data_IF_070905818730
#
_entry.id   IF_070905818730
#
_cell.length_a   1.000
_cell.length_b   1.000
_cell.length_c   1.000
_cell.angle_alpha   90.00
_cell.angle_beta   90.00
_cell.angle_gamma   90.00
#
_symmetry.space_group_name_H-M   'P 1'
#
loop_
_entity.id
_entity.type
_entity.pdbx_description
1 polymer ?
#
# COMPACT_ATOMS: atom_id res chain seq x y z
N UNK A 1 6.09 -14.95 5.15
CA UNK A 1 6.15 -13.84 5.84
C UNK A 1 6.77 -13.21 4.44
N UNK A 2 8.13 -13.39 4.59
CA UNK A 2 9.52 -12.92 3.70
C UNK A 2 9.04 -13.54 2.18
N UNK A 3 8.34 -14.50 1.80
CA UNK A 3 8.30 -14.39 0.71
C UNK A 3 7.22 -14.08 -0.17
N UNK A 4 5.67 -13.68 0.58
CA UNK A 4 4.61 -12.83 0.88
C UNK A 4 5.04 -11.35 0.18
N UNK A 5 5.97 -10.47 1.39
CA UNK A 5 6.33 -9.76 1.29
C UNK A 5 7.11 -8.92 -0.15
N UNK A 6 8.17 -10.12 -0.46
CA UNK A 6 9.20 -10.00 -1.73
C UNK A 6 8.40 -10.06 -3.18
N UNK A 7 6.99 -10.13 -2.97
CA UNK A 7 5.98 -10.66 -3.99
C UNK A 7 5.11 -9.59 -4.09
N UNK A 8 4.64 -9.17 -3.07
CA UNK A 8 4.20 -7.56 -3.58
C UNK A 8 5.24 -6.89 -3.78
N UNK A 9 6.03 -6.84 -3.06
CA UNK A 9 7.39 -5.41 -3.54
C UNK A 9 7.45 -5.45 -4.95
N UNK A 10 8.02 -6.59 -5.91
CA UNK A 10 8.32 -6.96 -7.12
C UNK A 10 6.50 -6.48 -7.77
N UNK A 11 5.77 -6.60 -7.48
CA UNK A 11 4.49 -6.02 -8.09
C UNK A 11 4.26 -4.47 -7.81
N UNK A 12 4.62 -3.95 -6.71
CA UNK A 12 4.82 -2.96 -6.43
C UNK A 12 6.03 -1.97 -7.24
N UNK A 13 6.82 -2.68 -7.70
CA UNK A 13 7.70 -1.46 -8.40
C UNK A 13 7.52 -2.35 -9.77
N UNK A 14 6.53 -3.30 -10.35
CA UNK A 14 6.41 -3.39 -11.32
C UNK A 14 5.31 -1.90 -11.90
N UNK A 15 4.63 -1.77 -11.20
CA UNK A 15 3.14 -0.78 -10.85
C UNK A 15 3.98 0.35 -10.86
N UNK A 16 5.09 0.75 -10.35
CA UNK A 16 5.96 2.41 -10.53
C UNK A 16 5.85 2.68 -8.82
N UNK A 17 5.38 1.92 -7.92
CA UNK A 17 5.39 2.11 -6.97
C UNK A 17 6.64 1.39 -5.68
N UNK A 18 6.14 1.51 -4.09
CA UNK A 18 7.10 0.88 -3.32
C UNK A 18 5.49 0.30 -2.52
N UNK A 19 6.15 -0.45 -1.57
CA UNK A 19 5.98 -1.62 -0.44
C UNK A 19 5.26 -1.07 0.74
N UNK A 20 6.05 0.70 1.02
CA UNK A 20 5.85 1.53 2.03
C UNK A 20 4.30 2.17 2.28
N UNK A 21 4.20 2.53 0.24
CA UNK A 21 3.49 3.06 -0.44
C UNK A 21 1.93 2.61 0.01
N UNK A 22 1.75 1.41 -0.89
CA UNK A 22 0.89 1.06 -0.55
C UNK A 22 0.43 0.01 0.17
N UNK A 23 1.35 -0.39 1.37
CA UNK A 23 0.73 -1.06 2.30
C UNK A 23 0.30 0.18 3.65
N UNK A 24 0.94 1.62 3.19
CA UNK A 24 -0.17 2.80 3.49
C UNK A 24 -1.03 3.22 3.71
N UNK A 25 -1.41 2.99 2.42
CA UNK A 25 -2.39 3.52 1.31
C UNK A 25 -3.75 2.03 1.84
N UNK A 26 -3.88 1.06 1.40
CA UNK A 26 -4.12 -0.16 1.69
C UNK A 26 -4.77 0.03 3.63
N UNK A 27 -4.03 0.20 4.24
CA UNK A 27 -4.51 0.35 5.19
C UNK A 27 -5.37 1.42 5.56
N UNK A 28 -5.01 2.65 4.80
CA UNK A 28 -6.40 3.51 4.98
C UNK A 28 -7.53 3.18 4.50
N UNK A 29 -7.72 2.30 3.20
CA UNK A 29 -8.62 1.85 2.81
C UNK A 29 -10.12 1.52 3.02
N UNK A 30 -10.14 0.72 4.52
CA UNK A 30 -11.45 -0.02 4.78
C UNK A 30 -12.56 1.64 5.25
N UNK A 31 -13.74 1.35 4.94
CA UNK A 31 -14.56 2.53 5.71
C UNK A 31 -14.74 2.57 7.13
N UNK A 32 -13.98 1.70 7.75
CA UNK A 32 -13.95 1.83 9.28
C UNK A 32 -12.90 2.29 9.74
N UNK A 33 -11.91 2.59 9.06
CA UNK A 33 -10.62 3.23 9.53
C UNK A 33 -11.04 4.75 10.05
N UNK A 34 -11.11 5.60 10.47
CA UNK A 34 -10.61 7.00 10.99
C UNK A 34 -9.04 7.52 10.53
N UNK A 35 -8.17 6.60 10.87
CA UNK A 35 -7.16 7.20 10.54
C UNK A 35 -6.42 6.18 10.89
N UNK A 36 -4.89 6.46 9.89
CA UNK A 36 -3.33 5.13 10.09
C UNK A 36 -2.42 6.27 10.49
N UNK A 37 -1.43 5.79 11.71
CA UNK A 37 -0.49 6.43 12.05
C UNK A 37 0.33 5.84 12.19
N UNK A 38 1.33 6.33 10.77
CA UNK A 38 2.50 5.43 10.36
C UNK A 38 3.68 5.93 11.46
N UNK A 39 4.32 4.97 12.06
CA UNK A 39 6.10 5.02 12.48
C UNK A 39 6.33 6.20 12.33
N UNK A 40 7.11 7.12 12.89
CA UNK A 40 8.25 8.50 12.11
C UNK A 40 9.23 9.14 13.27
N UNK A 41 10.67 8.34 12.60
CA UNK A 41 11.72 8.86 13.36
C UNK A 41 12.41 10.30 13.26
N UNK A 42 12.49 10.15 12.21
CA UNK A 42 13.17 11.79 11.45
C UNK A 42 11.47 12.66 10.99
N UNK A 43 11.57 13.92 11.08
CA UNK A 43 11.15 14.96 10.33
C UNK A 43 10.97 14.79 8.61
N UNK A 44 11.88 14.03 8.00
CA UNK A 44 12.07 13.76 6.57
C UNK A 44 11.02 12.87 6.47
N UNK A 45 11.19 11.49 7.59
CA UNK A 45 9.91 10.64 7.24
C UNK A 45 8.69 11.06 7.35
N UNK A 46 8.21 12.21 8.36
CA UNK A 46 7.05 12.48 8.43
C UNK A 46 6.64 12.86 6.84
N UNK A 47 7.44 13.41 6.14
CA UNK A 47 7.14 14.78 4.91
C UNK A 47 6.83 13.17 3.85
N UNK A 48 7.83 12.22 3.72
CA UNK A 48 7.74 11.13 2.79
C UNK A 48 6.44 10.07 3.24
N UNK A 49 6.30 10.02 4.50
CA UNK A 49 4.40 9.30 4.92
C UNK A 49 3.66 10.02 4.28
N UNK A 50 3.16 11.74 4.26
CA UNK A 50 2.47 12.61 3.62
C UNK A 50 2.56 12.44 2.45
N UNK A 51 3.53 12.27 1.66
CA UNK A 51 4.08 12.12 0.23
C UNK A 51 3.32 10.87 -0.39
N UNK A 52 3.57 9.49 0.54
CA UNK A 52 3.30 8.12 0.19
C UNK A 52 1.45 8.13 0.05
N UNK A 53 0.78 9.04 0.82
CA UNK A 53 -0.53 9.26 0.96
C UNK A 53 -1.34 10.00 -0.22
N UNK A 54 -0.34 10.18 -0.80
CA UNK A 54 -0.74 11.05 -2.03
C UNK A 54 -0.19 10.61 -3.53
N UNK A 55 0.69 9.26 -3.68
CA UNK A 55 0.77 8.85 -4.78
C UNK A 55 -0.30 8.42 -5.40
N UNK A 56 -0.42 8.26 -6.77
CA UNK A 56 -1.63 7.58 -7.45
C UNK A 56 -1.34 6.45 -7.76
N UNK A 57 -1.85 5.12 -7.01
CA UNK A 57 -1.46 4.23 -7.08
C UNK A 57 -2.46 2.86 -8.53
N UNK A 58 -1.82 2.75 -9.25
CA UNK A 58 -3.08 2.30 -10.39
C UNK A 58 -3.69 1.62 -10.01
N UNK A 59 -5.26 0.52 -10.26
CA UNK A 59 -5.80 -0.14 -9.70
C UNK A 59 -5.20 -1.13 -10.51
N UNK A 60 -4.90 -1.16 -11.51
CA UNK A 60 -4.43 -2.89 -11.88
C UNK A 60 -3.21 -2.95 -11.30
N UNK A 61 -2.26 -2.52 -9.75
CA UNK A 61 -1.62 -2.83 -8.85
C UNK A 61 -3.07 -3.89 -8.19
N UNK A 62 -3.74 -3.34 -7.63
CA UNK A 62 -4.81 -3.81 -6.70
C UNK A 62 -5.28 -4.85 -7.37
N UNK A 63 -5.95 -5.35 -8.64
CA UNK A 63 -6.26 -6.11 -8.87
C UNK A 63 -5.18 -7.37 -9.16
N UNK A 64 -4.00 -6.94 -9.85
CA UNK A 64 -3.00 -7.74 -9.74
C UNK A 64 -2.75 -8.51 -8.29
N UNK A 65 -2.84 -7.95 -6.99
CA UNK A 65 -2.37 -8.53 -5.79
C UNK A 65 -4.10 -9.41 -5.65
N UNK A 66 -5.11 -9.16 -6.00
CA UNK A 66 -6.26 -10.07 -5.47
C UNK A 66 -5.81 -11.28 -6.37
N UNK A 67 -5.79 -11.24 -8.10
CA UNK A 67 -5.57 -12.06 -8.82
C UNK A 67 -4.50 -13.60 -8.12
N UNK A 68 -2.92 -12.61 -7.75
CA UNK A 68 -2.08 -13.95 -6.78
C UNK A 68 -2.62 -14.28 -5.66
N UNK A 69 -4.16 -13.82 -5.11
CA UNK A 69 -3.95 -13.89 -3.74
C UNK A 69 -3.51 -13.48 -2.54
N UNK A 70 -2.56 -12.53 -3.08
CA UNK A 70 -1.76 -11.62 -1.98
C UNK A 70 -2.73 -11.19 -0.81
N UNK A 71 -3.87 -10.74 -1.88
CA UNK A 71 -4.42 -10.11 -0.68
C UNK A 71 -6.04 -10.49 -0.74
N UNK A 72 -6.98 -10.18 0.03
CA UNK A 72 -8.35 -11.24 0.00
C UNK A 72 -9.28 -10.13 -1.51
N UNK A 73 -9.74 -11.29 -2.04
CA UNK A 73 -10.74 -10.70 -3.09
C UNK A 73 -11.51 -9.97 -3.28
N UNK A 74 -12.18 -9.76 -2.13
CA UNK A 74 -13.29 -8.44 -1.58
C UNK A 74 -12.20 -7.32 -0.60
N UNK A 75 -11.10 -7.65 -0.26
CA UNK A 75 -10.16 -5.94 0.13
C UNK A 75 -10.66 -4.96 -0.57
N UNK A 76 -10.84 -3.88 0.52
CA UNK A 76 -11.49 -2.67 -0.10
C UNK A 76 -9.95 -2.38 -0.37
N UNK A 77 -10.28 -1.06 -1.27
CA UNK A 77 -9.13 -0.52 -2.57
C UNK A 77 -9.18 0.96 -2.23
N UNK A 78 -7.96 1.77 -1.89
CA UNK A 78 -7.90 3.13 -1.79
C UNK A 78 -8.79 3.84 -2.87
N UNK A 79 -9.63 5.14 -2.52
CA UNK A 79 -9.87 5.57 -4.20
C UNK A 79 -9.05 6.75 -4.35
#
# INVERSE_FOLDING_TARGET
FKEKRERISKIAQKHGTDLRTVALQFSAAPAVVSAVIPGTRSPVQAKENVTAMKVNIPAAFWAELKKEKLIAANAPEPK
#
